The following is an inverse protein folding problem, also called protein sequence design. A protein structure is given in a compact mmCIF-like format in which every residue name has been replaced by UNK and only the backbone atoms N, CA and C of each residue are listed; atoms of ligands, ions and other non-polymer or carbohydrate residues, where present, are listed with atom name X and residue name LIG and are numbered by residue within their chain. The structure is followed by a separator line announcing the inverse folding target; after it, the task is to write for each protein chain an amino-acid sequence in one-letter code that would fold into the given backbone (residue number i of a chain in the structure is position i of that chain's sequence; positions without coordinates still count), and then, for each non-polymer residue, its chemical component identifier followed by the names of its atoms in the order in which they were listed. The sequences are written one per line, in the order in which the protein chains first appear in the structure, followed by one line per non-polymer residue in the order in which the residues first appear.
data_IF_592999481309
#
_entry.id   IF_592999481309
#
_cell.length_a   1.000
_cell.length_b   1.000
_cell.length_c   1.000
_cell.angle_alpha   90.00
_cell.angle_beta   90.00
_cell.angle_gamma   90.00
#
_symmetry.space_group_name_H-M   'P 1'
#
loop_
_entity.id
_entity.type
_entity.pdbx_description
1 polymer ?
#
# COMPACT_ATOMS: atom_id res chain seq x y z
N UNK A 1 -3.35 15.36 -33.76
CA UNK A 1 -2.66 14.32 -33.29
C UNK A 1 -1.89 14.34 -32.30
N UNK A 2 -2.83 14.07 -31.00
CA UNK A 2 -1.91 14.13 -29.42
C UNK A 2 -1.26 12.64 -29.61
N UNK A 3 0.49 13.09 -29.60
CA UNK A 3 1.15 12.36 -29.11
C UNK A 3 1.18 11.85 -27.72
N UNK A 4 0.39 10.58 -27.44
CA UNK A 4 0.44 9.87 -26.20
C UNK A 4 2.10 9.68 -25.65
N UNK A 5 2.39 10.31 -24.84
CA UNK A 5 3.35 10.51 -23.74
C UNK A 5 3.59 9.06 -22.95
N UNK A 6 3.76 8.34 -23.38
CA UNK A 6 3.79 6.73 -22.18
C UNK A 6 5.21 6.61 -21.37
N UNK A 7 4.97 6.90 -20.23
CA UNK A 7 6.23 6.92 -19.36
C UNK A 7 7.21 5.73 -19.44
N UNK A 8 8.52 6.05 -19.51
CA UNK A 8 9.03 4.97 -19.92
C UNK A 8 8.72 3.71 -18.85
N UNK A 9 8.57 2.56 -19.03
CA UNK A 9 8.33 1.52 -18.44
C UNK A 9 7.27 1.35 -18.18
N UNK A 10 6.35 1.52 -18.70
CA UNK A 10 4.96 1.57 -18.51
C UNK A 10 4.52 -0.22 -19.14
N UNK A 11 3.87 -0.93 -18.50
CA UNK A 11 3.40 -2.02 -18.79
C UNK A 11 2.44 -2.09 -19.74
N UNK A 12 2.29 -2.80 -20.78
CA UNK A 12 1.16 -2.89 -22.01
C UNK A 12 0.05 -4.19 -21.15
N UNK A 13 -1.29 -3.40 -21.33
CA UNK A 13 -2.09 -4.15 -20.57
C UNK A 13 -3.43 -4.31 -21.74
N UNK A 14 -3.16 -3.99 -23.36
CA UNK A 14 -4.20 -4.03 -23.99
C UNK A 14 -4.51 -5.31 -24.42
N UNK A 15 -5.82 -5.44 -24.51
CA UNK A 15 -6.39 -5.99 -24.51
C UNK A 15 -7.10 -7.06 -22.85
N UNK A 16 -6.60 -6.79 -22.08
CA UNK A 16 -6.50 -7.32 -20.43
C UNK A 16 -7.52 -6.72 -20.02
N UNK A 17 -8.84 -7.07 -19.51
CA UNK A 17 -10.02 -6.76 -18.99
C UNK A 17 -10.16 -7.02 -17.46
N UNK A 18 -10.35 -5.93 -16.77
CA UNK A 18 -9.79 -5.26 -15.21
C UNK A 18 -11.05 -4.94 -14.85
N UNK A 19 -11.44 -5.81 -13.78
CA UNK A 19 -12.60 -5.33 -12.44
C UNK A 19 -12.02 -4.29 -11.42
N UNK A 20 -12.48 -3.30 -11.12
CA UNK A 20 -12.50 -2.28 -10.23
C UNK A 20 -13.45 -2.16 -9.56
N UNK A 21 -13.90 -3.13 -8.68
CA UNK A 21 -15.11 -2.85 -7.16
C UNK A 21 -14.83 -1.66 -6.56
N UNK A 22 -15.40 -0.48 -6.30
CA UNK A 22 -15.09 0.65 -5.31
C UNK A 22 -13.93 1.59 -6.38
N UNK A 23 -13.98 1.20 -7.56
CA UNK A 23 -13.29 2.13 -8.28
C UNK A 23 -13.29 3.72 -8.44
N UNK A 24 -14.77 3.96 -8.10
CA UNK A 24 -14.69 5.69 -8.13
C UNK A 24 -14.57 6.22 -6.86
N UNK A 25 -14.14 5.22 -5.36
CA UNK A 25 -13.12 5.77 -4.56
C UNK A 25 -12.19 6.59 -4.67
N UNK A 26 -11.27 7.00 -3.03
CA UNK A 26 -9.81 7.87 -4.18
C UNK A 26 -9.14 7.06 -4.00
N UNK A 27 -8.76 5.52 -3.85
CA UNK A 27 -7.62 4.72 -4.23
C UNK A 27 -7.84 4.37 -5.44
N UNK A 28 -9.41 4.04 -5.44
CA UNK A 28 -9.62 3.36 -6.69
C UNK A 28 -9.80 4.19 -8.39
N UNK A 29 -9.80 5.41 -8.00
CA UNK A 29 -9.52 6.24 -9.07
C UNK A 29 -7.95 6.16 -9.51
N UNK A 30 -7.04 6.33 -8.75
CA UNK A 30 -6.12 6.18 -8.98
C UNK A 30 -5.52 4.87 -9.58
N UNK A 31 -6.04 3.79 -9.50
CA UNK A 31 -6.23 1.95 -10.06
C UNK A 31 -6.83 2.63 -11.52
N UNK A 32 -7.78 3.19 -11.33
CA UNK A 32 -8.39 3.15 -12.64
C UNK A 32 -7.61 3.96 -13.95
N UNK A 33 -7.33 5.14 -13.45
CA UNK A 33 -6.41 5.81 -14.46
C UNK A 33 -4.92 5.25 -14.63
N UNK A 34 -4.64 4.16 -13.65
CA UNK A 34 -2.97 3.96 -14.30
C UNK A 34 -3.20 2.31 -15.65
N UNK A 35 -4.65 1.86 -15.17
CA UNK A 35 -4.79 0.39 -16.08
C UNK A 35 -5.32 1.49 -17.06
N UNK A 36 -6.03 2.36 -17.40
CA UNK A 36 -6.48 2.63 -18.64
C UNK A 36 -5.22 3.18 -19.38
N UNK A 37 -4.27 3.85 -18.55
CA UNK A 37 -3.04 4.27 -19.20
C UNK A 37 -2.06 3.06 -19.69
N UNK A 38 -2.38 2.24 -18.95
CA UNK A 38 -2.02 0.44 -19.43
C UNK A 38 -2.23 0.10 -20.53
N UNK A 39 -3.45 0.42 -21.13
CA UNK A 39 -4.32 0.15 -22.48
C UNK A 39 -5.38 -0.65 -22.10
N UNK A 40 -5.80 -1.39 -20.78
CA UNK A 40 -6.77 -2.22 -20.27
C UNK A 40 -8.07 -1.75 -20.35
N UNK A 41 -8.98 -2.54 -21.43
CA UNK A 41 -10.42 -2.41 -20.85
C UNK A 41 -10.73 -2.53 -18.97
N UNK A 42 -11.60 -1.18 -18.91
CA UNK A 42 -11.77 -1.35 -17.12
C UNK A 42 -13.12 -1.26 -16.74
N UNK A 43 -13.54 -2.26 -16.21
CA UNK A 43 -14.91 -2.14 -15.84
C UNK A 43 -14.99 -1.79 -14.42
N UNK A 44 -15.48 -0.17 -14.36
CA UNK A 44 -15.80 -0.07 -13.06
C UNK A 44 -17.21 -0.13 -12.33
N UNK A 45 -18.57 -0.77 -11.67
CA UNK A 45 -19.73 -1.11 -11.39
C UNK A 45 -20.02 0.45 -10.02
N UNK A 46 -21.20 0.93 -10.48
CA UNK A 46 -21.41 2.08 -9.71
C UNK A 46 -22.59 1.68 -9.12
N UNK A 47 -22.94 2.80 -8.02
CA UNK A 47 -24.05 2.48 -7.75
C UNK A 47 -25.48 3.06 -8.27
N UNK A 48 -24.97 4.45 -9.00
CA UNK A 48 -26.47 5.52 -10.22
C UNK A 48 -25.52 5.42 -11.08
N UNK A 49 -26.17 5.96 -12.01
CA UNK A 49 -25.72 6.55 -13.20
C UNK A 49 -25.31 8.15 -13.33
N UNK A 50 -26.14 8.88 -12.15
CA UNK A 50 -25.53 10.00 -11.42
C UNK A 50 -23.65 9.91 -10.88
N UNK A 51 -23.40 8.56 -9.96
CA UNK A 51 -22.05 8.73 -9.93
C UNK A 51 -21.09 8.03 -11.23
N UNK A 52 -21.78 6.97 -12.30
CA UNK A 52 -20.80 7.31 -13.40
C UNK A 52 -20.67 8.37 -14.32
N UNK A 53 -21.70 8.90 -14.44
CA UNK A 53 -21.27 10.24 -15.19
C UNK A 53 -20.06 11.65 -14.38
N UNK A 54 -20.37 11.41 -12.88
CA UNK A 54 -19.83 12.36 -11.84
C UNK A 54 -18.28 12.03 -12.01
N UNK A 55 -18.20 10.70 -11.96
CA UNK A 55 -16.59 9.56 -12.49
C UNK A 55 -15.82 10.24 -13.65
N UNK A 56 -16.70 9.78 -14.86
CA UNK A 56 -16.08 10.39 -15.77
C UNK A 56 -15.58 11.71 -15.91
N UNK A 57 -16.44 13.05 -15.28
CA UNK A 57 -16.25 14.19 -15.57
C UNK A 57 -14.95 14.08 -14.49
N UNK A 58 -14.57 13.77 -13.19
CA UNK A 58 -13.20 13.09 -12.40
C UNK A 58 -12.30 12.24 -13.32
N UNK A 59 -12.38 11.81 -14.11
CA UNK A 59 -11.35 10.97 -14.77
C UNK A 59 -10.32 12.57 -16.07
N UNK A 60 -11.55 13.16 -16.53
CA UNK A 60 -11.31 13.75 -17.42
C UNK A 60 -10.64 12.79 -18.85
N UNK A 61 -10.20 13.51 -19.67
CA UNK A 61 -9.41 12.58 -20.52
C UNK A 61 -9.08 11.52 -20.80
N UNK A 62 -8.30 10.69 -19.34
CA UNK A 62 -8.04 9.87 -18.54
C UNK A 62 -9.54 8.87 -19.13
N UNK A 63 -10.83 9.29 -19.36
CA UNK A 63 -12.01 8.34 -19.55
C UNK A 63 -12.15 8.12 -21.29
N UNK A 64 -10.74 7.39 -21.48
CA UNK A 64 -11.60 6.75 -22.24
C UNK A 64 -12.39 6.14 -23.06
N UNK A 65 -12.15 5.61 -24.44
CA UNK A 65 -13.85 4.52 -24.74
C UNK A 65 -12.87 2.70 -24.00
N UNK A 66 -11.96 2.55 -23.42
CA UNK A 66 -11.60 1.35 -22.34
C UNK A 66 -11.92 1.32 -21.55
N UNK A 67 -13.20 2.50 -21.10
CA UNK A 67 -13.85 2.49 -19.26
C UNK A 67 -14.99 2.44 -19.56
N UNK A 68 -15.38 1.48 -19.40
CA UNK A 68 -16.84 1.02 -18.92
C UNK A 68 -17.63 0.76 -17.48
N UNK A 69 -18.47 1.82 -17.20
CA UNK A 69 -19.21 2.57 -16.04
C UNK A 69 -20.42 1.67 -16.28
N UNK A 70 -20.94 0.71 -15.09
CA UNK A 70 -21.83 0.06 -15.14
C UNK A 70 -23.04 -0.05 -14.30
N UNK A 71 -24.29 0.66 -13.97
CA UNK A 71 -24.41 0.71 -12.91
C UNK A 71 -24.99 -0.64 -12.19
N UNK A 72 -24.35 -0.91 -11.32
CA UNK A 72 -24.82 -2.24 -10.33
C UNK A 72 -24.33 -2.60 -9.20
N UNK A 73 -25.16 -3.30 -8.50
CA UNK A 73 -24.85 -3.74 -7.19
C UNK A 73 -24.00 -5.01 -7.22
N UNK A 74 -22.66 -4.89 -6.74
CA UNK A 74 -21.71 -5.91 -6.00
C UNK A 74 -21.70 -6.61 -4.87
N UNK A 75 -22.43 -5.78 -3.27
CA UNK A 75 -21.91 -5.84 -2.92
C UNK A 75 -22.91 -6.74 -1.62
N UNK A 76 -23.52 -7.74 -3.06
CA UNK A 76 -24.48 -9.16 -2.31
C UNK A 76 -23.24 -10.49 -2.94
N UNK A 77 -23.94 -11.72 -2.76
CA UNK A 77 -23.33 -12.56 -3.85
C UNK A 77 -23.96 -12.46 -4.98
N UNK A 78 -25.45 -12.38 -4.80
CA UNK A 78 -25.41 -12.63 -6.06
C UNK A 78 -25.56 -11.32 -7.17
N UNK A 79 -25.30 -10.08 -6.54
CA UNK A 79 -25.09 -9.08 -7.10
C UNK A 79 -23.77 -9.46 -7.97
N UNK A 80 -22.94 -9.82 -7.13
CA UNK A 80 -21.25 -10.07 -7.82
C UNK A 80 -21.61 -11.28 -8.80
N UNK A 81 -22.32 -12.20 -8.76
CA UNK A 81 -22.15 -12.89 -9.59
C UNK A 81 -22.74 -12.60 -10.81
N UNK A 82 -24.05 -11.88 -10.63
CA UNK A 82 -24.15 -11.15 -12.06
C UNK A 82 -23.12 -10.39 -12.78
N UNK A 83 -22.20 -9.77 -11.98
CA UNK A 83 -21.59 -8.60 -12.34
C UNK A 83 -20.39 -9.40 -13.36
N UNK A 84 -20.37 -10.62 -12.32
CA UNK A 84 -18.94 -11.45 -13.18
C UNK A 84 -19.61 -12.32 -14.54
N UNK A 85 -21.02 -12.12 -14.63
CA UNK A 85 -21.59 -13.07 -15.72
C UNK A 85 -21.61 -11.70 -17.01
N UNK A 86 -21.70 -10.59 -16.22
CA UNK A 86 -22.11 -9.62 -17.36
C UNK A 86 -20.84 -9.46 -18.18
N UNK A 87 -19.69 -9.22 -16.96
CA UNK A 87 -18.29 -9.11 -17.70
C UNK A 87 -18.00 -10.08 -18.61
N UNK A 88 -18.48 -11.48 -18.62
CA UNK A 88 -17.67 -12.61 -19.16
C UNK A 88 -18.75 -12.46 -20.63
N UNK A 89 -20.16 -12.30 -20.46
CA UNK A 89 -21.20 -11.54 -21.60
C UNK A 89 -20.61 -10.92 -22.92
N UNK A 90 -20.31 -9.80 -21.93
CA UNK A 90 -19.77 -7.99 -22.66
C UNK A 90 -18.64 -8.19 -23.08
N UNK A 91 -17.65 -8.50 -22.33
CA UNK A 91 -15.86 -8.49 -22.99
C UNK A 91 -15.41 -9.51 -23.05
N UNK A 92 -15.98 -11.02 -23.11
CA UNK A 92 -15.62 -12.16 -22.76
C UNK A 92 -15.07 -13.14 -21.81
N UNK A 93 -14.37 -12.08 -20.71
CA UNK A 93 -13.74 -12.64 -19.66
C UNK A 93 -13.64 -11.77 -18.40
N UNK A 94 -12.72 -11.76 -17.62
CA UNK A 94 -12.17 -11.16 -17.04
C UNK A 94 -10.79 -12.12 -16.40
N UNK A 95 -9.98 -10.89 -16.51
CA UNK A 95 -8.46 -10.93 -16.79
C UNK A 95 -7.74 -10.77 -14.90
N UNK A 96 -8.41 -9.42 -14.99
CA UNK A 96 -7.56 -8.98 -13.50
C UNK A 96 -8.68 -8.66 -12.75
N UNK A 97 -8.69 -8.66 -11.34
CA UNK A 97 -9.60 -7.89 -10.71
C UNK A 97 -8.79 -6.92 -9.23
N UNK A 98 -9.07 -5.47 -9.43
CA UNK A 98 -8.29 -5.50 -8.37
C UNK A 98 -10.16 -4.32 -7.18
N UNK A 99 -9.94 -4.88 -6.13
CA UNK A 99 -10.57 -4.40 -5.39
C UNK A 99 -10.36 -3.86 -3.92
N UNK A 100 -10.20 -2.05 -4.46
CA UNK A 100 -10.53 -1.47 -3.64
C UNK A 100 -11.80 -0.60 -3.03
N UNK A 101 -12.56 -1.78 -2.61
CA UNK A 101 -13.54 -2.33 -1.71
C UNK A 101 -13.68 -1.24 -0.06
N UNK A 102 -14.09 -0.07 0.10
CA UNK A 102 -14.15 0.41 1.74
C UNK A 102 -14.98 1.49 1.77
N UNK A 103 -14.45 2.24 3.03
CA UNK A 103 -14.75 3.26 3.89
C UNK A 103 -14.03 3.13 5.37
N UNK A 104 -13.40 4.81 5.36
CA UNK A 104 -12.87 4.91 6.99
C UNK A 104 -14.33 5.19 7.41
N UNK A 105 -14.36 4.32 8.66
CA UNK A 105 -14.99 4.33 10.25
C UNK A 105 -14.22 4.45 11.16
N UNK A 106 -14.44 5.65 11.90
CA UNK A 106 -14.24 6.02 13.43
C UNK A 106 -14.69 6.98 14.17
N UNK A 107 -14.42 6.80 15.43
CA UNK A 107 -14.78 7.99 16.15
C UNK A 107 -15.24 7.55 17.36
N UNK A 108 -15.60 5.81 17.64
CA UNK A 108 -15.87 5.20 18.64
C UNK A 108 -15.20 4.18 19.30
N UNK A 109 -15.16 4.22 20.57
CA UNK A 109 -14.10 3.22 21.18
C UNK A 109 -14.97 1.60 20.83
N UNK A 110 -14.44 0.05 20.61
CA UNK A 110 -14.94 -0.90 20.13
C UNK A 110 -15.79 -0.96 20.75
N UNK A 111 -15.85 -0.90 22.18
CA UNK A 111 -17.05 -1.72 23.29
C UNK A 111 -18.27 -0.63 23.36
N UNK A 112 -18.33 0.54 22.70
CA UNK A 112 -19.04 1.75 22.51
C UNK A 112 -20.01 1.52 21.59
N UNK A 113 -19.53 0.62 20.22
CA UNK A 113 -20.32 0.48 18.58
C UNK A 113 -21.87 -0.15 19.45
N UNK A 114 -22.45 0.37 18.42
CA UNK A 114 -24.22 -0.52 18.36
C UNK A 114 -23.91 -1.55 16.77
N UNK A 115 -25.06 -2.07 17.12
CA UNK A 115 -25.49 -3.07 15.96
C UNK A 115 -25.24 -1.98 14.42
N UNK A 116 -25.64 -1.37 14.22
CA UNK A 116 -25.72 -0.57 13.14
C UNK A 116 -24.23 -0.34 12.61
N UNK A 117 -23.60 0.23 13.61
CA UNK A 117 -21.68 0.15 13.20
C UNK A 117 -21.36 -0.81 13.13
N UNK A 118 -21.50 -2.09 13.60
CA UNK A 118 -21.46 -3.38 12.90
C UNK A 118 -21.52 -4.02 11.40
N UNK A 119 -22.62 -3.76 11.59
CA UNK A 119 -23.46 -3.79 10.23
C UNK A 119 -22.87 -3.31 8.82
N UNK A 120 -22.35 -2.07 8.99
CA UNK A 120 -22.41 -0.88 8.14
C UNK A 120 -20.83 -0.89 7.93
N UNK A 121 -19.87 -0.74 8.92
CA UNK A 121 -18.37 -0.62 9.52
C UNK A 121 -17.54 -2.28 9.01
N UNK A 122 -18.44 -3.10 9.12
CA UNK A 122 -17.76 -4.60 9.30
C UNK A 122 -18.52 -5.74 8.33
N UNK A 123 -19.96 -5.86 8.26
CA UNK A 123 -20.36 -7.00 7.89
C UNK A 123 -20.36 -6.87 6.48
N UNK A 124 -21.01 -5.02 5.88
CA UNK A 124 -20.85 -4.98 4.43
C UNK A 124 -20.04 -5.19 3.78
N UNK A 125 -18.91 -4.79 4.38
CA UNK A 125 -17.66 -4.06 3.52
C UNK A 125 -16.85 -6.08 3.36
N UNK A 126 -16.95 -6.34 4.76
CA UNK A 126 -16.46 -8.15 4.27
C UNK A 126 -17.24 -8.85 3.12
N UNK A 127 -18.99 -9.11 3.60
CA UNK A 127 -19.59 -9.33 2.44
C UNK A 127 -19.22 -9.11 1.00
N UNK A 128 -19.02 -7.60 1.15
CA UNK A 128 -19.05 -7.13 -0.13
C UNK A 128 -17.31 -7.72 -1.19
N UNK A 129 -16.25 -7.62 -0.18
CA UNK A 129 -15.17 -8.50 -0.24
C UNK A 129 -15.22 -9.95 -1.28
N UNK A 130 -15.92 -10.58 0.16
CA UNK A 130 -15.81 -11.98 -0.02
C UNK A 130 -16.72 -12.24 -1.20
N UNK A 131 -18.39 -11.37 -1.73
CA UNK A 131 -18.81 -11.55 -2.80
C UNK A 131 -18.11 -11.73 -4.02
N UNK A 132 -17.51 -10.66 -4.22
CA UNK A 132 -15.96 -10.42 -5.26
C UNK A 132 -15.46 -11.64 -5.47
N UNK A 133 -14.66 -11.75 -4.76
CA UNK A 133 -13.39 -12.58 -4.59
C UNK A 133 -14.48 -14.39 -5.09
N UNK A 134 -15.24 -14.47 -4.45
CA UNK A 134 -16.30 -15.71 -5.35
C UNK A 134 -16.87 -15.79 -6.43
N UNK A 135 -17.28 -14.88 -6.85
CA UNK A 135 -17.35 -14.46 -8.14
C UNK A 135 -16.69 -14.46 -9.14
N UNK A 136 -15.46 -13.81 -8.96
CA UNK A 136 -14.89 -13.62 -10.13
C UNK A 136 -13.13 -14.04 -9.86
N UNK A 137 -13.01 -15.30 -8.89
CA UNK A 137 -11.69 -15.69 -8.24
C UNK A 137 -11.60 -16.98 -9.18
N UNK A 138 -13.10 -17.42 -9.38
CA UNK A 138 -12.64 -19.44 -10.39
C UNK A 138 -12.85 -18.80 -11.81
N UNK A 139 -13.13 -17.47 -11.70
CA UNK A 139 -13.50 -16.99 -13.87
C UNK A 139 -11.95 -16.05 -14.30
N UNK A 140 -10.98 -15.76 -13.28
CA UNK A 140 -9.33 -15.45 -13.54
C UNK A 140 -9.55 -15.94 -14.75
N UNK A 141 -8.52 -15.20 -15.74
CA UNK A 141 -7.63 -15.79 -16.94
C UNK A 141 -6.00 -16.01 -16.33
N UNK A 142 -5.80 -17.66 -16.87
CA UNK A 142 -4.90 -18.50 -16.00
C UNK A 142 -3.53 -17.39 -15.73
N UNK A 143 -3.41 -16.17 -16.66
CA UNK A 143 -2.38 -15.40 -16.33
C UNK A 143 -2.96 -14.26 -15.03
N UNK A 144 -4.02 -14.21 -14.57
CA UNK A 144 -4.92 -12.75 -13.67
C UNK A 144 -4.34 -12.88 -12.71
N UNK A 145 -4.38 -11.47 -12.24
CA UNK A 145 -4.49 -10.88 -10.62
C UNK A 145 -5.23 -10.35 -9.89
N UNK A 146 -5.47 -11.33 -8.98
CA UNK A 146 -6.11 -10.81 -7.69
C UNK A 146 -5.74 -10.09 -6.87
N UNK A 147 -6.07 -8.52 -6.82
CA UNK A 147 -5.67 -7.34 -5.90
C UNK A 147 -6.51 -7.07 -4.70
N UNK A 148 -6.34 -7.29 -3.29
CA UNK A 148 -7.24 -6.92 -2.43
C UNK A 148 -6.07 -5.89 -2.25
N UNK A 149 -6.92 -4.71 -1.89
CA UNK A 149 -6.44 -3.32 -1.10
C UNK A 149 -7.14 -3.73 0.16
N UNK A 150 -6.75 -3.16 0.64
CA UNK A 150 -5.88 -3.35 2.50
C UNK A 150 -5.46 -2.50 2.99
N UNK A 151 -5.82 -1.64 3.87
CA UNK A 151 -5.20 -0.29 5.10
C UNK A 151 -4.17 -0.85 5.74
N UNK A 152 -3.60 -0.60 6.29
CA UNK A 152 -2.36 -1.06 7.27
C UNK A 152 -3.14 -1.06 8.63
N UNK A 153 -4.10 -0.44 9.23
CA UNK A 153 -4.75 -1.44 10.27
C UNK A 153 -5.30 -2.43 10.80
N UNK A 154 -4.90 -3.39 9.19
CA UNK A 154 -4.81 -4.77 9.40
C UNK A 154 -3.92 -5.41 10.37
N UNK A 155 -2.68 -4.35 10.50
CA UNK A 155 -1.49 -4.90 11.07
C UNK A 155 -1.02 -4.04 12.67
N UNK A 156 -1.68 -2.83 12.24
CA UNK A 156 -1.18 -1.61 13.27
C UNK A 156 -2.26 -1.03 14.20
N UNK A 157 -2.94 -1.34 15.42
CA UNK A 157 -4.52 -0.98 15.30
C UNK A 157 -4.42 0.52 15.34
N UNK A 158 -5.63 1.06 15.14
CA UNK A 158 -6.46 2.58 15.39
C UNK A 158 -7.17 2.57 16.17
N UNK A 159 -6.90 3.43 17.09
CA UNK A 159 -7.76 3.66 18.43
C UNK A 159 -8.77 4.70 17.73
N UNK A 160 -10.36 3.88 17.81
CA UNK A 160 -11.20 4.51 17.65
C UNK A 160 -11.75 4.19 15.89
N UNK A 161 -11.09 3.14 15.33
CA UNK A 161 -11.32 2.39 14.33
C UNK A 161 -11.50 1.16 14.50
N UNK A 162 -11.81 0.73 15.35
CA UNK A 162 -11.64 -0.73 15.68
C UNK A 162 -12.25 -1.92 14.89
N UNK A 163 -13.42 -1.38 14.49
CA UNK A 163 -14.62 -2.28 13.02
C UNK A 163 -13.46 -2.23 11.87
N UNK A 164 -12.97 -1.06 11.55
CA UNK A 164 -12.06 -0.96 9.94
C UNK A 164 -10.60 -1.92 10.63
N UNK A 165 -10.54 -1.68 11.68
CA UNK A 165 -8.87 -2.48 12.03
C UNK A 165 -9.26 -4.01 12.03
N UNK A 166 -10.35 -4.72 12.47
CA UNK A 166 -10.60 -6.11 12.08
C UNK A 166 -11.32 -6.19 10.48
N UNK A 167 -12.20 -5.74 10.16
CA UNK A 167 -12.45 -5.76 8.49
C UNK A 167 -11.22 -5.93 7.81
N UNK A 168 -9.83 -5.09 8.04
CA UNK A 168 -9.26 -5.29 7.56
C UNK A 168 -8.06 -6.28 7.61
N UNK A 169 -8.35 -6.67 8.72
CA UNK A 169 -7.41 -8.02 9.42
C UNK A 169 -7.82 -9.18 8.51
N UNK A 170 -9.48 -8.99 8.87
CA UNK A 170 -10.07 -10.43 7.93
C UNK A 170 -10.04 -10.02 6.47
N UNK A 171 -9.72 -9.52 5.96
CA UNK A 171 -9.55 -9.31 4.24
C UNK A 171 -7.57 -9.64 3.86
N UNK A 172 -7.03 -9.40 5.40
CA UNK A 172 -5.50 -9.67 5.06
C UNK A 172 -5.54 -11.32 5.15
N UNK A 173 -6.61 -12.01 6.06
CA UNK A 173 -6.25 -13.32 6.47
C UNK A 173 -6.69 -14.33 5.32
N UNK A 174 -7.63 -13.27 4.56
CA UNK A 174 -8.63 -13.97 3.41
C UNK A 174 -7.49 -13.97 2.16
N UNK A 175 -6.77 -13.45 2.22
CA UNK A 175 -5.67 -13.46 1.15
C UNK A 175 -4.50 -14.72 1.46
N UNK A 176 -4.09 -14.56 2.36
CA UNK A 176 -3.15 -15.75 3.37
C UNK A 176 -3.86 -16.96 3.04
N UNK A 177 -4.94 -17.49 3.27
CA UNK A 177 -5.88 -18.58 3.19
C UNK A 177 -6.10 -19.08 1.67
N UNK A 178 -6.33 -17.75 0.40
CA UNK A 178 -6.47 -18.31 -0.84
C UNK A 178 -5.05 -18.53 -1.08
N UNK A 179 -4.17 -17.81 -0.90
CA UNK A 179 -2.75 -18.33 -0.83
C UNK A 179 -2.69 -19.74 -0.92
N UNK A 180 -2.61 -20.19 0.18
CA UNK A 180 -2.52 -21.44 1.01
C UNK A 180 -3.15 -22.40 -0.12
N UNK A 181 -4.72 -22.17 -0.49
CA UNK A 181 -5.85 -22.72 -0.98
C UNK A 181 -5.62 -23.08 -2.40
N UNK A 182 -5.04 -22.27 -3.40
CA UNK A 182 -4.91 -22.13 -4.46
C UNK A 182 -3.11 -22.62 -4.71
N UNK A 183 -2.42 -22.90 -3.71
CA UNK A 183 -0.78 -22.61 -4.18
C UNK A 183 -0.05 -21.93 -4.47
N UNK A 184 1.05 -22.37 -4.08
CA UNK A 184 2.46 -21.62 -3.71
C UNK A 184 2.56 -20.71 -5.29
N UNK A 185 2.23 -20.62 -6.09
CA UNK A 185 2.02 -20.00 -7.44
C UNK A 185 0.66 -19.11 -8.06
N UNK A 186 -0.21 -19.27 -7.14
CA UNK A 186 -1.18 -18.26 -6.90
C UNK A 186 -0.78 -16.78 -7.30
N UNK A 187 -1.67 -15.66 -8.10
CA UNK A 187 -1.82 -14.92 -8.23
C UNK A 187 -3.20 -13.56 -7.84
N UNK A 188 -2.64 -14.10 -5.97
CA UNK A 188 -3.35 -13.64 -5.36
C UNK A 188 -2.80 -12.39 -4.21
N UNK A 189 -3.02 -10.89 -4.61
CA UNK A 189 -2.12 -10.03 -3.42
C UNK A 189 -2.72 -9.11 -2.48
N UNK A 190 -2.45 -8.49 -1.81
CA UNK A 190 -2.61 -7.92 -0.76
C UNK A 190 -2.02 -6.53 -0.70
N UNK A 191 -2.06 -5.82 -1.24
CA UNK A 191 -1.33 -4.29 -1.31
C UNK A 191 -2.18 -3.30 0.43
N UNK A 192 -1.06 -3.47 1.02
CA UNK A 192 -0.93 -3.12 2.04
C UNK A 192 -0.78 -1.59 2.28
N UNK A 193 -1.75 -0.46 2.70
CA UNK A 193 -1.83 0.64 2.23
C UNK A 193 -1.76 1.59 3.21
N UNK A 194 -0.90 2.10 4.13
CA UNK A 194 -0.23 3.32 4.66
C UNK A 194 -1.74 4.35 4.62
N UNK A 195 -1.71 5.76 4.83
CA UNK A 195 -2.26 6.54 4.25
C UNK A 195 -1.96 6.61 3.28
N UNK A 196 -2.76 7.49 2.42
CA UNK A 196 -2.68 7.65 0.93
C UNK A 196 -3.19 9.40 0.26
N UNK A 197 -2.19 9.70 -0.38
CA UNK A 197 -2.67 11.19 -1.14
C UNK A 197 -4.04 10.54 -1.87
N UNK A 198 -4.94 11.05 -1.75
CA UNK A 198 -6.42 11.09 -2.66
C UNK A 198 -7.21 12.38 -2.81
N UNK A 199 -8.00 12.49 -3.75
CA UNK A 199 -8.64 13.91 -3.64
C UNK A 199 -9.59 13.83 -2.67
N UNK A 200 -9.68 12.98 -1.86
CA UNK A 200 -10.49 13.46 -0.64
C UNK A 200 -9.32 13.82 0.61
N UNK A 201 -8.42 13.84 0.50
CA UNK A 201 -7.29 14.04 1.64
C UNK A 201 -6.65 15.12 1.47
N UNK A 202 -7.51 16.15 1.52
CA UNK A 202 -7.25 17.79 1.19
C UNK A 202 -5.85 18.63 2.19
N UNK A 203 -5.74 17.74 3.29
CA UNK A 203 -3.66 18.01 3.84
C UNK A 203 -3.16 16.58 4.09
N UNK A 204 -2.61 15.82 2.58
CA UNK A 204 -2.49 15.01 2.62
C UNK A 204 -0.86 15.32 2.37
N UNK A 205 -0.02 14.27 3.22
CA UNK A 205 1.83 14.71 3.40
C UNK A 205 1.98 14.15 2.38
N UNK A 206 2.85 14.93 1.76
CA UNK A 206 3.70 14.57 0.17
C UNK A 206 4.63 13.21 0.40
N UNK A 207 4.60 12.60 1.40
CA UNK A 207 5.52 11.61 1.79
C UNK A 207 4.56 10.12 1.76
N UNK A 208 3.55 10.76 1.70
CA UNK A 208 2.17 9.76 1.12
C UNK A 208 2.56 8.93 0.16
N UNK A 209 2.22 7.75 0.15
CA UNK A 209 1.67 7.17 -1.37
C UNK A 209 0.70 7.73 -1.98
N UNK A 210 0.79 8.00 -3.28
CA UNK A 210 0.31 8.64 -4.68
C UNK A 210 -1.10 7.36 -4.71
N UNK A 211 -2.89 7.40 -5.10
CA UNK A 211 -3.69 6.89 -5.44
C UNK A 211 -3.01 6.42 -6.60
N UNK A 212 -2.31 7.09 -7.23
CA UNK A 212 -1.46 6.74 -8.80
C UNK A 212 -0.80 5.59 -8.37
N UNK A 213 0.74 5.94 -7.65
CA UNK A 213 1.52 4.81 -7.29
C UNK A 213 0.78 3.85 -6.77
N UNK A 214 -0.60 3.30 -6.20
CA UNK A 214 -1.34 2.27 -5.59
C UNK A 214 -1.53 1.20 -7.45
N UNK A 215 -1.97 2.29 -8.18
CA UNK A 215 -2.17 2.28 -9.21
C UNK A 215 -1.33 1.31 -10.38
N UNK A 216 -0.26 2.17 -10.05
CA UNK A 216 0.87 1.57 -11.02
C UNK A 216 1.31 0.14 -10.75
N UNK A 217 1.47 0.01 -9.14
CA UNK A 217 1.62 -1.09 -8.52
C UNK A 217 0.87 -2.60 -8.87
N UNK A 218 -0.38 -2.37 -8.55
CA UNK A 218 -1.21 -3.24 -9.03
C UNK A 218 -1.48 -3.75 -10.88
N UNK A 219 -1.05 -2.51 -11.51
CA UNK A 219 -0.08 -2.62 -13.10
C UNK A 219 0.33 -3.65 -12.95
N UNK A 220 1.76 -3.53 -12.43
CA UNK A 220 3.15 -4.69 -12.04
C UNK A 220 2.92 -5.59 -11.87
N UNK A 221 2.02 -5.79 -10.55
CA UNK A 221 1.33 -6.89 -10.62
C UNK A 221 0.49 -8.04 -11.51
N UNK A 222 -0.81 -7.15 -12.22
CA UNK A 222 -0.92 -7.93 -13.60
C UNK A 222 -0.44 -8.50 -14.50
N UNK A 223 0.93 -7.46 -14.51
CA UNK A 223 1.58 -7.32 -15.99
C UNK A 223 2.44 -8.23 -15.79
N UNK A 224 3.33 -8.94 -13.89
CA UNK A 224 4.24 -9.41 -13.84
C UNK A 224 4.13 -10.92 -14.04
N UNK A 225 4.63 -11.83 -13.43
CA UNK A 225 4.26 -13.48 -13.82
C UNK A 225 4.51 -13.69 -12.45
N UNK A 226 4.98 -13.09 -10.84
CA UNK A 226 5.24 -13.53 -9.34
C UNK A 226 4.21 -13.88 -9.09
N UNK A 227 3.93 -14.73 -8.12
CA UNK A 227 3.02 -15.15 -7.42
C UNK A 227 2.64 -14.24 -6.10
N UNK A 228 1.44 -14.39 -6.22
CA UNK A 228 1.10 -13.17 -5.18
C UNK A 228 1.78 -13.63 -3.85
N UNK A 229 1.55 -12.28 -3.08
CA UNK A 229 1.77 -11.88 -2.03
C UNK A 229 1.52 -10.69 -1.42
N UNK A 230 1.96 -10.54 -0.01
CA UNK A 230 1.32 -9.05 0.80
C UNK A 230 2.90 -7.89 0.17
N UNK A 231 1.94 -6.90 -0.20
CA UNK A 231 2.80 -5.63 -0.73
C UNK A 231 2.51 -4.51 0.47
N UNK A 232 3.61 -3.60 0.92
CA UNK A 232 2.94 -2.80 1.58
C UNK A 232 3.48 -1.34 1.18
N UNK A 233 3.11 -0.51 1.43
CA UNK A 233 2.78 0.86 0.28
C UNK A 233 2.44 1.73 1.71
N UNK A 234 3.40 2.82 2.34
CA UNK A 234 3.08 3.34 3.73
C UNK A 234 3.75 4.83 3.08
N UNK A 235 4.99 4.69 1.93
CA UNK A 235 5.39 6.20 1.92
C UNK A 235 5.60 5.89 0.42
N UNK A 236 5.59 7.19 0.13
CA UNK A 236 5.92 7.61 -2.25
C UNK A 236 6.93 6.63 -2.62
N UNK A 237 8.30 6.20 -1.21
CA UNK A 237 9.17 4.92 -2.25
C UNK A 237 8.76 3.54 -2.37
N UNK A 238 7.64 3.38 -1.08
CA UNK A 238 7.35 2.06 -1.63
C UNK A 238 7.09 1.29 -3.02
N UNK A 239 6.14 2.23 -3.83
CA UNK A 239 5.87 1.81 -5.07
C UNK A 239 6.83 1.49 -6.01
N UNK A 240 7.45 2.52 -6.21
CA UNK A 240 8.92 1.65 -7.23
C UNK A 240 9.89 0.87 -6.75
N UNK A 241 10.14 0.17 -5.33
CA UNK A 241 10.41 -0.96 -4.87
C UNK A 241 9.23 -2.16 -5.41
N UNK A 242 8.18 -1.98 -4.90
CA UNK A 242 6.75 -2.97 -5.19
C UNK A 242 6.50 -3.55 -6.39
N UNK A 243 6.64 -2.35 -7.66
CA UNK A 243 6.83 -2.84 -8.89
C UNK A 243 8.31 -3.03 -10.15
N UNK A 244 9.00 -2.72 -8.85
CA UNK A 244 10.72 -3.18 -9.13
C UNK A 244 11.10 -4.97 -9.32
N UNK A 245 10.38 -5.16 -7.56
CA UNK A 245 10.25 -6.31 -7.22
C UNK A 245 9.19 -7.43 -8.32
N UNK A 246 8.29 -6.91 -8.25
CA UNK A 246 7.15 -7.60 -9.22
C UNK A 246 7.76 -7.64 -10.74
N UNK A 247 8.61 -7.06 -11.55
CA UNK A 247 9.30 -7.37 -12.67
C UNK A 247 10.35 -8.26 -12.61
N UNK A 248 11.19 -7.87 -11.70
CA UNK A 248 12.64 -8.82 -12.06
C UNK A 248 12.90 -9.95 -11.02
N UNK A 249 12.32 -9.87 -10.03
CA UNK A 249 12.24 -10.63 -8.84
C UNK A 249 13.41 -11.15 -8.05
N UNK A 250 14.82 -9.95 -8.58
CA UNK A 250 15.28 -9.61 -8.13
C UNK A 250 15.59 -8.24 -7.88
N UNK A 251 14.57 -7.83 -6.94
CA UNK A 251 14.57 -6.20 -6.60
C UNK A 251 15.68 -6.16 -5.58
N UNK A 252 17.30 -6.81 -5.96
CA UNK A 252 18.36 -5.78 -5.32
C UNK A 252 18.27 -4.43 -5.70
N UNK A 253 16.95 -3.86 -5.08
CA UNK A 253 16.99 -2.76 -4.19
C UNK A 253 18.31 -2.73 -2.61
N UNK A 254 19.11 -2.03 -3.53
CA UNK A 254 20.31 -1.84 -2.74
C UNK A 254 19.73 -0.85 -1.30
N UNK A 255 18.65 -1.53 -0.93
CA UNK A 255 18.28 -1.14 0.46
C UNK A 255 19.42 -0.98 1.43
N UNK A 256 19.87 0.20 1.59
CA UNK A 256 21.15 0.27 2.73
C UNK A 256 20.44 0.55 3.94
N UNK A 257 20.24 -0.80 4.88
CA UNK A 257 19.91 -0.70 6.59
C UNK A 257 21.34 -0.11 7.27
N UNK A 258 21.32 0.95 8.19
CA UNK A 258 21.87 1.25 9.18
C UNK A 258 21.91 0.54 10.59
N UNK A 259 22.72 0.65 11.37
CA UNK A 259 22.36 0.52 12.48
C UNK A 259 23.30 1.40 13.18
N UNK A 260 22.80 2.46 14.30
CA UNK A 260 24.13 2.98 15.10
C UNK A 260 23.94 2.77 16.48
N UNK A 261 24.44 2.98 17.85
CA UNK A 261 24.52 2.44 19.15
C UNK A 261 24.96 3.58 19.63
N UNK A 262 24.43 4.07 20.78
CA UNK A 262 24.20 5.87 20.93
C UNK A 262 24.56 5.71 22.66
N UNK A 263 25.63 5.97 23.40
CA UNK A 263 25.78 6.11 24.68
C UNK A 263 24.98 7.53 25.53
N UNK A 264 23.89 7.86 26.44
CA UNK A 264 24.02 9.49 26.26
C UNK A 264 24.86 9.14 28.21
N UNK A 265 25.30 10.70 27.66
CA UNK A 265 25.69 10.76 29.49
C UNK A 265 24.79 11.04 30.41
N UNK A 266 25.53 10.34 31.69
CA UNK A 266 24.18 10.19 33.02
C UNK A 266 23.10 11.31 32.59
N UNK A 267 22.21 11.31 32.87
CA UNK A 267 20.83 12.37 33.34
C UNK A 267 20.83 12.70 32.17
N UNK A 268 21.15 12.61 30.69
CA UNK A 268 20.91 13.16 29.70
C UNK A 268 19.94 12.31 28.86
N UNK A 269 19.57 11.42 28.99
CA UNK A 269 18.78 10.08 28.43
C UNK A 269 17.41 10.86 27.49
N UNK A 270 16.93 11.66 28.46
CA UNK A 270 16.10 12.34 28.14
C UNK A 270 15.89 13.05 27.05
N UNK A 271 16.78 14.18 27.31
CA UNK A 271 17.20 15.08 25.83
C UNK A 271 17.69 14.55 24.62
N UNK A 272 18.55 13.54 24.65
CA UNK A 272 19.13 13.05 23.83
C UNK A 272 17.84 11.94 22.81
N UNK A 273 16.73 11.85 23.82
CA UNK A 273 15.49 11.35 23.08
C UNK A 273 14.53 12.26 22.42
N UNK A 274 14.67 13.66 22.82
CA UNK A 274 13.77 14.59 22.77
C UNK A 274 14.53 15.17 21.40
N UNK A 275 15.94 15.33 21.10
CA UNK A 275 16.80 15.42 19.79
C UNK A 275 16.12 14.40 19.11
N UNK A 276 16.23 13.21 19.40
CA UNK A 276 16.45 12.35 17.93
C UNK A 276 14.72 12.17 17.92
N UNK A 277 13.67 12.50 18.92
CA UNK A 277 12.84 12.68 18.04
C UNK A 277 12.47 13.82 17.31
N UNK A 278 13.01 15.05 17.26
CA UNK A 278 13.28 16.13 16.61
C UNK A 278 13.41 15.91 15.00
N UNK A 279 14.95 15.24 15.51
CA UNK A 279 15.50 15.22 13.78
C UNK A 279 14.93 13.61 13.02
N UNK A 280 14.36 13.13 13.89
CA UNK A 280 13.33 11.44 13.43
C UNK A 280 12.68 11.87 12.48
N UNK A 281 11.79 13.18 12.81
CA UNK A 281 10.83 13.76 11.86
C UNK A 281 11.05 14.21 10.65
N UNK A 282 11.87 15.01 10.79
CA UNK A 282 12.94 15.09 9.71
C UNK A 282 13.28 14.41 8.69
N UNK A 283 14.05 13.26 9.47
CA UNK A 283 14.78 12.00 8.51
C UNK A 283 13.44 11.32 7.77
N UNK A 284 12.74 10.84 8.33
CA UNK A 284 11.17 10.35 8.18
C UNK A 284 10.60 10.86 6.70
N UNK A 285 10.94 12.31 6.45
CA UNK A 285 10.97 13.33 5.52
C UNK A 285 11.32 12.87 3.97
N UNK A 286 12.36 13.19 4.38
CA UNK A 286 13.37 12.98 3.08
C UNK A 286 13.35 11.73 2.26
N UNK A 287 13.55 12.28 1.03
CA UNK A 287 13.40 11.36 -0.33
C UNK A 287 14.85 10.12 0.13
N UNK A 288 13.83 8.93 -0.13
CA UNK A 288 14.65 8.30 -0.24
C UNK A 288 14.86 7.00 1.26
N UNK A 289 14.26 8.03 2.24
CA UNK A 289 14.06 7.25 3.53
C UNK A 289 13.30 6.09 3.64
N UNK A 290 13.25 5.26 3.91
CA UNK A 290 12.08 4.12 4.02
C UNK A 290 11.71 3.74 5.93
N UNK A 291 12.72 4.22 6.63
CA UNK A 291 12.54 3.56 8.15
C UNK A 291 13.06 4.67 8.77
N UNK A 292 13.12 5.12 10.29
CA UNK A 292 13.92 5.33 11.20
C UNK A 292 12.89 5.30 12.16
N UNK A 293 13.71 4.91 13.20
CA UNK A 293 13.51 4.25 14.89
C UNK A 293 14.69 4.03 15.79
N UNK A 294 14.28 4.79 16.81
CA UNK A 294 15.17 4.77 17.73
C UNK A 294 14.76 4.30 19.14
N UNK A 295 15.64 3.21 19.69
CA UNK A 295 15.17 2.41 20.74
C UNK A 295 16.03 2.32 22.06
N UNK A 296 15.23 3.04 23.26
CA UNK A 296 15.96 2.84 24.52
C UNK A 296 16.04 1.37 24.67
N UNK A 297 17.47 1.26 25.21
CA UNK A 297 17.39 0.06 25.77
C UNK A 297 16.82 -0.23 27.32
N UNK A 298 16.61 -1.13 27.96
CA UNK A 298 15.68 -1.76 28.94
C UNK A 298 16.79 -1.95 30.17
N UNK A 299 18.33 -1.92 29.86
CA UNK A 299 19.53 -1.91 30.92
C UNK A 299 19.16 -0.51 31.61
N UNK A 300 18.91 -0.39 32.88
CA UNK A 300 19.15 1.06 33.93
C UNK A 300 20.57 1.22 33.94
N UNK A 301 21.71 0.39 34.18
CA UNK A 301 22.70 1.09 34.71
C UNK A 301 23.82 1.29 33.34
N UNK A 302 23.22 0.49 32.18
CA UNK A 302 23.84 1.41 31.08
C UNK A 302 23.13 1.51 30.06
N UNK A 303 22.14 2.61 29.57
CA UNK A 303 21.41 3.02 29.02
C UNK A 303 22.00 3.51 27.37
N UNK A 304 21.27 2.48 26.38
CA UNK A 304 22.15 2.67 25.19
C UNK A 304 20.75 2.72 24.57
N UNK A 305 20.82 3.54 23.32
CA UNK A 305 20.19 4.10 22.34
C UNK A 305 20.33 3.55 20.99
N UNK A 306 19.50 2.61 20.57
CA UNK A 306 19.83 1.87 19.27
C UNK A 306 18.86 2.90 18.25
N UNK A 307 19.75 3.14 16.94
CA UNK A 307 19.15 3.85 15.61
C UNK A 307 19.04 2.75 14.64
N UNK A 308 17.79 2.51 13.93
CA UNK A 308 18.19 1.80 12.80
C UNK A 308 17.41 2.89 12.12
N UNK A 309 18.05 3.23 10.85
CA UNK A 309 17.65 3.43 9.34
C UNK A 309 17.70 2.50 8.23
N UNK A 310 16.71 2.73 7.55
CA UNK A 310 16.56 1.86 5.65
C UNK A 310 16.43 3.05 4.98
N UNK A 311 16.85 3.19 4.19
CA UNK A 311 17.14 3.61 2.55
C UNK A 311 16.69 3.21 1.51
N UNK A 312 16.43 3.78 0.59
CA UNK A 312 15.97 2.88 -1.05
C UNK A 312 17.04 3.03 -1.70
N UNK A 313 18.26 3.28 -1.37
CA UNK A 313 19.69 3.19 -2.31
C UNK A 313 20.69 3.79 -1.39
N UNK A 314 21.51 3.70 -1.91
CA UNK A 314 23.51 4.15 -1.25
C UNK A 314 23.28 5.67 -1.61
N UNK A 315 22.57 5.86 -2.56
CA UNK A 315 22.73 7.83 -2.80
C UNK A 315 21.57 8.54 -2.51
N UNK A 316 21.14 7.58 -1.62
CA UNK A 316 19.72 8.35 -0.60
C UNK A 316 20.35 8.16 0.89
N UNK A 317 21.51 7.04 1.27
CA UNK A 317 22.10 7.18 2.41
C UNK A 317 23.18 8.75 2.20
N UNK A 318 23.79 8.45 1.54
CA UNK A 318 24.93 9.78 1.28
C UNK A 318 23.80 11.15 1.32
N UNK A 319 23.12 10.89 0.60
CA UNK A 319 22.87 12.32 0.72
C UNK A 319 21.70 12.65 2.59
N UNK A 320 21.71 11.59 3.07
CA UNK A 320 21.32 11.55 4.01
C UNK A 320 22.15 12.32 5.72
N UNK A 321 23.65 11.19 5.20
CA UNK A 321 25.11 11.62 5.77
C UNK A 321 25.47 12.85 5.51
N UNK A 322 25.05 13.61 4.41
CA UNK A 322 25.43 14.72 4.01
C UNK A 322 24.64 16.03 5.00
N UNK A 323 22.98 15.64 4.89
CA UNK A 323 22.38 16.87 5.92
C UNK A 323 22.42 16.55 7.33
N UNK A 324 22.47 15.62 7.74
CA UNK A 324 22.78 14.99 9.37
C UNK A 324 24.27 15.41 9.78
N UNK A 325 25.22 15.84 8.53
CA UNK A 325 26.50 16.39 9.49
C UNK A 325 26.54 17.69 10.17
N UNK A 326 25.52 18.22 10.11
CA UNK A 326 25.48 19.41 11.08
C UNK A 326 25.23 19.71 12.05
N UNK A 327 24.06 18.10 12.21
CA UNK A 327 23.89 17.87 13.94
C UNK A 327 24.39 17.23 14.85
N UNK A 328 25.69 16.49 14.03
CA UNK A 328 26.59 15.45 14.30
C UNK A 328 26.82 16.07 16.08
N UNK A 329 27.46 17.60 15.84
CA UNK A 329 27.83 18.18 17.13
C UNK A 329 26.82 18.16 18.37
N UNK A 330 25.79 18.35 17.80
CA UNK A 330 24.32 18.39 18.96
C UNK A 330 24.52 17.33 19.31
N UNK A 331 24.12 16.11 18.67
CA UNK A 331 23.97 14.35 19.12
C UNK A 331 25.12 14.52 20.28
N UNK A 332 26.77 14.53 19.76
CA UNK A 332 28.22 14.24 19.95
C UNK A 332 28.05 14.98 21.31
N UNK A 333 27.39 16.08 21.85
CA UNK A 333 27.65 16.47 23.34
C UNK A 333 26.63 16.38 24.34
N UNK A 334 26.16 15.25 23.97
CA UNK A 334 25.14 14.40 24.84
C UNK A 334 25.54 13.19 25.05
N UNK A 335 26.26 12.77 24.35
CA UNK A 335 27.18 11.25 24.73
C UNK A 335 27.82 11.28 25.53
N UNK A 336 28.58 10.22 25.76
CA UNK A 336 29.94 9.69 26.53
C UNK A 336 31.13 9.59 25.53
N UNK A 337 30.40 9.12 24.23
CA UNK A 337 31.63 9.01 23.14
C UNK A 337 31.11 9.49 21.89
N UNK A 338 31.68 10.14 21.12
CA UNK A 338 31.25 10.41 19.58
C UNK A 338 30.93 9.61 19.40
N UNK A 339 29.76 9.67 18.56
CA UNK A 339 29.18 8.75 17.59
C UNK A 339 29.66 7.96 16.51
N UNK A 340 30.46 7.09 16.62
CA UNK A 340 30.86 5.68 16.02
C UNK A 340 29.93 5.61 14.32
N UNK A 341 30.53 5.71 12.91
CA UNK A 341 29.95 5.18 12.04
C UNK A 341 28.97 4.44 11.85
N UNK A 342 28.04 4.45 11.36
CA UNK A 342 27.16 3.08 11.30
C UNK A 342 27.12 2.26 10.67
N UNK A 343 26.83 1.25 10.80
CA UNK A 343 27.22 -0.42 10.33
C UNK A 343 26.43 -0.23 9.76
N UNK A 344 26.74 -0.60 8.22
CA UNK A 344 26.00 -0.77 6.66
C UNK A 344 25.85 -2.25 6.58
N UNK A 345 24.62 -2.28 6.04
CA UNK A 345 24.13 -4.18 6.30
C UNK A 345 23.51 -3.31 4.68
N UNK A 346 23.90 -4.49 3.51
CA UNK A 346 23.36 -4.98 2.16
C UNK A 346 21.95 -5.58 2.85
N UNK A 347 20.96 -5.33 1.88
CA UNK A 347 19.51 -6.42 2.12
C UNK A 347 19.32 -7.39 1.58
N UNK A 348 20.42 -8.28 1.75
CA UNK A 348 20.53 -9.86 1.38
C UNK A 348 19.66 -10.44 2.25
N UNK A 349 19.60 -10.19 3.62
CA UNK A 349 19.60 -10.79 4.54
C UNK A 349 18.07 -11.70 4.26
N UNK A 350 17.72 -12.59 3.65
CA UNK A 350 16.39 -13.65 3.53
C UNK A 350 16.00 -13.70 4.84
N UNK A 351 14.73 -12.94 5.04
CA UNK A 351 13.78 -12.40 6.46
C UNK A 351 13.82 -14.39 6.90
N UNK A 352 14.43 -14.75 7.72
CA UNK A 352 14.77 -15.83 8.39
C UNK A 352 13.11 -16.13 9.03
N UNK A 353 12.07 -16.13 8.85
CA UNK A 353 10.92 -16.77 9.06
C UNK A 353 11.39 -17.56 10.41
N UNK A 354 11.39 -17.40 11.50
CA UNK A 354 10.89 -18.00 12.52
C UNK A 354 9.83 -18.81 12.57
N UNK A 355 10.30 -19.95 13.03
CA UNK A 355 9.07 -20.72 13.20
C UNK A 355 7.77 -20.31 14.21
#
# INVERSE_FOLDING_TARGET
MSTNHRKPGAHDLSGRRVLVPGGTGGVGEGVVRSYLAAGADVVVPTRTEQRAEEFREVLGDAATARLHLVVHDYTSFAGAERLAAEMKRTLGGIDDVVAPIGGFWSGRRLWEIGASDWQTAFVELATAHAAVMRACLPHLSPAGAYCLVVGESAVTPVPTAGLVSMEQSALLMMQRVLTAELGGESRVFALVLGPVRTRFAAAADPGWVGADEVGDVAVAASAGSRPGREIRLRHRGDAGRAIALLRDGTSRVEAVVTMSTMRPKPGRESELLDLLRELGAQIRAEPGCLRYSAHLTRDADRPTVLILMEFESREAFEAHSARIAGQVPRIGALLETPPAPPALFGSDVAAVSGA
#
